data_IF_331497139020
#
_entry.id   IF_331497139020
#
_cell.length_a   1.000
_cell.length_b   1.000
_cell.length_c   1.000
_cell.angle_alpha   90.00
_cell.angle_beta   90.00
_cell.angle_gamma   90.00
#
_symmetry.space_group_name_H-M   'P 1'
#
loop_
_entity.id
_entity.type
_entity.pdbx_description
1 polymer ?
#
# COMPACT_ATOMS: atom_id res chain seq x y z
N UNK A 1 -27.69 12.96 -22.44
CA UNK A 1 -27.43 14.10 -22.41
C UNK A 1 -26.33 14.50 -22.47
N UNK A 2 -25.69 15.63 -23.28
CA UNK A 2 -24.34 15.73 -23.63
C UNK A 2 -24.03 17.08 -21.95
N UNK A 3 -22.80 16.39 -21.28
CA UNK A 3 -22.47 17.38 -20.29
C UNK A 3 -21.89 18.59 -20.94
N UNK A 4 -21.73 19.93 -20.20
CA UNK A 4 -21.75 20.77 -20.13
C UNK A 4 -20.04 21.18 -20.32
N UNK A 5 -19.73 20.95 -21.60
CA UNK A 5 -17.91 20.89 -21.61
C UNK A 5 -17.54 22.71 -21.46
N UNK A 6 -16.92 22.97 -20.39
CA UNK A 6 -16.07 24.23 -20.52
C UNK A 6 -14.50 23.74 -21.10
N UNK A 7 -14.35 24.29 -21.87
CA UNK A 7 -13.02 24.82 -22.44
C UNK A 7 -11.91 25.32 -21.69
N UNK A 8 -10.93 24.15 -21.21
CA UNK A 8 -9.73 24.94 -20.12
C UNK A 8 -8.46 25.76 -21.38
N UNK A 9 -7.98 26.74 -20.85
CA UNK A 9 -6.98 27.22 -21.11
C UNK A 9 -6.00 26.57 -21.03
N UNK A 10 -5.42 25.36 -21.84
CA UNK A 10 -4.03 24.62 -21.65
C UNK A 10 -2.86 24.88 -21.46
N UNK A 11 -2.14 26.56 -22.12
CA UNK A 11 -1.41 26.90 -21.51
C UNK A 11 -0.80 27.55 -20.66
N UNK A 12 -1.83 27.98 -19.72
CA UNK A 12 -1.98 28.47 -18.16
C UNK A 12 -1.97 27.20 -17.35
N UNK A 13 -2.31 25.94 -17.58
CA UNK A 13 -2.66 25.10 -16.55
C UNK A 13 -1.32 23.85 -17.07
N UNK A 14 -1.59 23.75 -17.97
CA UNK A 14 -0.44 22.60 -17.98
C UNK A 14 1.37 23.67 -18.18
N UNK A 15 2.16 22.82 -17.44
CA UNK A 15 3.47 23.42 -16.53
C UNK A 15 4.82 22.37 -17.03
N UNK A 16 5.89 22.88 -17.55
CA UNK A 16 7.09 22.34 -17.98
C UNK A 16 7.10 21.69 -16.57
N UNK A 17 7.46 20.51 -16.48
CA UNK A 17 7.98 19.05 -15.77
C UNK A 17 9.14 18.24 -16.10
N UNK A 18 10.80 18.62 -15.61
CA UNK A 18 11.34 17.48 -16.09
C UNK A 18 11.61 16.21 -15.48
N UNK A 19 11.83 15.63 -15.87
CA UNK A 19 11.98 14.12 -15.80
C UNK A 19 13.30 13.45 -15.95
N UNK A 20 13.97 12.95 -15.46
CA UNK A 20 15.43 12.22 -15.34
C UNK A 20 15.33 11.38 -16.59
N UNK A 21 14.44 10.50 -17.00
CA UNK A 21 14.78 9.62 -18.29
C UNK A 21 13.81 9.82 -19.49
N UNK A 22 13.25 11.01 -19.71
CA UNK A 22 12.44 11.64 -20.52
C UNK A 22 12.82 13.31 -20.73
N UNK A 23 13.75 13.60 -20.29
CA UNK A 23 13.88 15.46 -20.50
C UNK A 23 12.04 16.25 -20.03
N UNK A 24 12.41 16.87 -21.04
CA UNK A 24 11.25 18.21 -21.09
C UNK A 24 9.61 17.19 -21.22
N UNK A 25 8.41 17.04 -20.13
CA UNK A 25 7.00 16.72 -19.89
C UNK A 25 6.50 17.74 -19.47
N UNK A 26 5.04 17.66 -20.09
CA UNK A 26 4.20 19.12 -19.59
C UNK A 26 3.20 18.23 -18.39
N UNK A 27 2.89 18.75 -17.50
CA UNK A 27 2.32 18.75 -15.96
C UNK A 27 0.97 19.26 -15.92
N UNK A 28 0.10 19.17 -15.99
CA UNK A 28 -1.02 19.54 -15.78
C UNK A 28 -1.32 19.62 -14.35
N UNK A 29 -1.49 21.03 -13.92
CA UNK A 29 -1.86 21.72 -12.36
C UNK A 29 -2.90 21.24 -11.98
N UNK A 30 -3.01 21.00 -10.40
CA UNK A 30 -3.75 19.79 -9.57
C UNK A 30 -5.25 20.48 -9.75
N UNK A 31 -5.72 20.04 -10.67
CA UNK A 31 -7.72 19.99 -10.93
C UNK A 31 -8.51 18.56 -10.31
N UNK A 32 -9.28 19.10 -9.84
CA UNK A 32 -10.33 17.97 -9.19
C UNK A 32 -11.50 17.75 -10.11
N UNK A 33 -12.33 16.59 -10.22
CA UNK A 33 -12.93 16.26 -10.64
C UNK A 33 -14.07 16.42 -9.77
N UNK A 34 -15.37 17.34 -10.25
CA UNK A 34 -16.44 17.76 -9.77
C UNK A 34 -17.59 16.53 -9.49
N UNK A 35 -17.56 15.07 -10.57
CA UNK A 35 -18.42 14.21 -10.69
C UNK A 35 -17.30 12.88 -11.16
N UNK A 36 -18.35 11.91 -11.57
CA UNK A 36 -17.14 10.58 -11.73
C UNK A 36 -18.08 9.83 -13.46
N UNK A 37 -17.21 8.91 -13.73
CA UNK A 37 -18.16 8.44 -14.79
C UNK A 37 -17.61 9.39 -16.38
N UNK A 38 -17.49 8.51 -17.38
CA UNK A 38 -17.35 9.77 -18.79
C UNK A 38 -17.78 10.42 -19.07
N UNK A 39 -19.35 10.75 -18.09
CA UNK A 39 -20.03 12.28 -18.55
C UNK A 39 -19.03 13.28 -17.84
N UNK A 40 -17.92 13.27 -16.70
CA UNK A 40 -17.23 14.10 -16.53
C UNK A 40 -15.81 13.81 -16.80
N UNK A 41 -15.42 13.32 -17.86
CA UNK A 41 -14.52 13.11 -18.84
C UNK A 41 -13.78 13.76 -18.85
N UNK A 42 -11.97 14.31 -18.71
CA UNK A 42 -11.33 15.27 -19.28
C UNK A 42 -10.83 14.96 -20.21
N UNK A 43 -11.43 15.85 -21.73
CA UNK A 43 -11.47 15.80 -23.23
C UNK A 43 -9.93 16.16 -23.46
N UNK A 44 -8.65 15.62 -23.89
CA UNK A 44 -7.66 16.17 -24.10
C UNK A 44 -7.30 15.79 -25.80
N UNK A 45 -7.27 16.92 -26.79
CA UNK A 45 -6.89 16.57 -27.83
C UNK A 45 -5.53 17.61 -28.22
N UNK A 46 -4.67 16.71 -28.46
CA UNK A 46 -3.08 16.87 -28.81
C UNK A 46 -3.09 16.87 -30.34
N UNK A 47 -2.29 18.14 -30.79
CA UNK A 47 -1.76 18.49 -31.94
C UNK A 47 -0.24 17.28 -32.31
N UNK A 48 -0.16 16.91 -33.76
CA UNK A 48 0.91 16.39 -34.51
C UNK A 48 2.09 17.73 -33.91
N UNK A 49 3.26 16.93 -33.43
CA UNK A 49 4.23 18.11 -33.68
C UNK A 49 5.66 17.38 -34.54
N UNK A 50 6.05 18.54 -34.98
CA UNK A 50 7.67 17.97 -35.88
C UNK A 50 8.59 17.47 -34.70
N UNK A 51 9.49 16.36 -35.14
CA UNK A 51 10.02 15.69 -34.34
C UNK A 51 11.61 15.96 -35.31
N UNK A 52 12.29 16.83 -34.11
CA UNK A 52 13.94 16.90 -34.25
C UNK A 52 15.15 16.15 -34.44
N UNK A 53 14.31 14.76 -33.54
CA UNK A 53 14.83 13.35 -33.63
C UNK A 53 14.99 12.85 -34.88
N UNK A 54 13.68 12.28 -35.38
CA UNK A 54 13.56 11.91 -36.21
C UNK A 54 13.38 12.35 -37.32
N UNK A 55 13.66 12.63 -38.69
CA UNK A 55 13.12 12.85 -39.72
C UNK A 55 11.47 12.49 -40.17
N UNK A 56 10.57 13.68 -39.88
CA UNK A 56 9.22 13.48 -39.85
C UNK A 56 8.21 13.75 -38.72
N UNK A 57 7.09 13.27 -38.45
CA UNK A 57 6.52 13.83 -37.20
C UNK A 57 5.98 12.89 -36.05
N UNK A 58 6.12 13.33 -34.75
CA UNK A 58 5.95 12.34 -34.26
C UNK A 58 4.19 11.67 -33.95
N UNK A 59 4.37 10.39 -33.93
CA UNK A 59 3.29 9.41 -34.37
C UNK A 59 2.84 9.12 -32.85
N UNK A 60 3.44 9.29 -31.79
CA UNK A 60 2.83 9.25 -30.58
C UNK A 60 3.35 9.69 -29.58
N UNK A 61 2.59 9.90 -28.31
CA UNK A 61 2.75 10.48 -27.11
C UNK A 61 2.49 9.15 -25.92
N UNK A 62 3.19 9.19 -24.86
CA UNK A 62 3.41 8.76 -23.67
C UNK A 62 2.94 10.09 -22.45
N UNK A 63 1.97 9.04 -22.04
CA UNK A 63 1.30 10.10 -21.04
C UNK A 63 1.52 9.10 -19.50
N UNK A 64 1.69 9.78 -18.66
CA UNK A 64 2.23 9.28 -17.10
C UNK A 64 1.05 9.54 -16.46
N UNK A 65 0.45 9.06 -15.50
CA UNK A 65 -0.57 8.79 -14.28
C UNK A 65 0.46 8.80 -13.13
N UNK A 66 0.49 10.56 -12.72
CA UNK A 66 0.96 10.22 -11.06
C UNK A 66 0.27 10.99 -10.05
N UNK A 67 0.23 10.72 -9.17
CA UNK A 67 -0.31 11.43 -8.33
C UNK A 67 -0.02 13.10 -7.59
N UNK A 68 0.15 13.66 -6.38
CA UNK A 68 0.14 14.62 -5.90
C UNK A 68 2.53 15.22 -5.70
N UNK A 69 2.76 14.05 -6.36
CA UNK A 69 4.23 13.81 -6.32
C UNK A 69 5.06 14.30 -7.35
N UNK A 70 6.07 15.25 -7.21
CA UNK A 70 6.79 15.75 -8.14
C UNK A 70 7.24 14.34 -8.86
N UNK A 71 7.71 13.46 -8.30
CA UNK A 71 8.16 12.39 -8.88
C UNK A 71 7.19 11.35 -9.95
N UNK A 72 7.80 11.21 -11.35
CA UNK A 72 6.52 10.55 -12.46
C UNK A 72 7.34 9.05 -12.42
N UNK A 73 6.52 8.15 -11.86
CA UNK A 73 7.04 6.94 -11.83
C UNK A 73 6.68 6.04 -13.27
N UNK A 74 7.72 5.37 -13.37
CA UNK A 74 8.01 4.95 -14.79
C UNK A 74 6.53 4.10 -15.30
N UNK A 75 5.43 3.68 -14.37
CA UNK A 75 4.06 3.43 -14.50
C UNK A 75 3.37 3.96 -13.36
N UNK A 76 1.80 3.81 -13.63
CA UNK A 76 1.42 3.65 -14.99
C UNK A 76 1.58 4.63 -16.22
N UNK A 77 1.49 3.81 -17.03
CA UNK A 77 2.13 4.62 -18.47
C UNK A 77 1.06 4.19 -19.71
N UNK A 78 0.62 5.36 -20.34
CA UNK A 78 -0.58 4.72 -21.93
C UNK A 78 0.47 5.29 -23.23
N UNK A 79 0.58 4.38 -24.50
CA UNK A 79 0.84 5.49 -25.23
C UNK A 79 -0.39 5.68 -25.82
N UNK A 80 -0.85 7.33 -26.64
CA UNK A 80 -1.80 7.62 -27.62
C UNK A 80 -0.94 7.66 -28.63
N UNK A 81 -1.51 6.54 -29.64
CA UNK A 81 -0.81 6.61 -31.00
C UNK A 81 -2.04 7.61 -31.92
N UNK A 82 -1.20 7.96 -33.05
CA UNK A 82 -1.66 8.97 -34.10
C UNK A 82 -3.15 8.92 -35.04
N UNK A 83 -3.86 9.14 -34.41
CA UNK A 83 -5.95 8.71 -34.76
C UNK A 83 -6.75 8.35 -34.17
N UNK A 84 -6.00 7.34 -32.92
CA UNK A 84 -6.66 6.76 -31.90
C UNK A 84 -6.86 7.54 -31.20
N UNK A 85 -8.68 7.09 -30.48
CA UNK A 85 -9.15 8.04 -29.48
C UNK A 85 -9.16 6.97 -28.28
N UNK A 86 -8.49 7.18 -27.45
CA UNK A 86 -8.04 6.51 -25.90
C UNK A 86 -8.81 6.83 -25.03
N UNK A 87 -9.20 5.63 -24.00
CA UNK A 87 -9.98 6.11 -23.04
C UNK A 87 -9.42 5.88 -21.82
N UNK A 88 -8.93 6.64 -20.94
CA UNK A 88 -8.40 5.87 -19.30
C UNK A 88 -8.94 6.07 -17.94
N UNK A 89 -9.59 5.45 -17.50
CA UNK A 89 -10.52 5.46 -16.69
C UNK A 89 -9.51 5.00 -15.17
N UNK A 90 -9.48 5.65 -14.37
CA UNK A 90 -9.00 5.63 -12.94
C UNK A 90 -9.89 4.84 -11.96
N UNK A 91 -9.16 3.90 -11.26
CA UNK A 91 -9.64 3.58 -9.87
C UNK A 91 -8.79 3.93 -8.82
N UNK A 92 -8.83 4.58 -7.58
CA UNK A 92 -7.91 5.06 -6.42
C UNK A 92 -8.48 3.70 -5.66
N UNK A 93 -7.14 3.47 -5.03
CA UNK A 93 -7.25 2.59 -3.70
C UNK A 93 -6.59 3.44 -2.38
N UNK A 94 -6.53 3.30 -1.53
CA UNK A 94 -6.09 3.87 0.03
C UNK A 94 -5.25 2.20 0.47
N UNK A 95 -4.45 1.89 0.72
CA UNK A 95 -3.63 0.97 1.31
C UNK A 95 -2.82 1.10 2.82
N UNK A 96 -3.76 0.78 3.25
CA UNK A 96 -2.81 0.61 5.43
C UNK A 96 -2.81 -0.76 5.83
N UNK A 97 -1.74 -1.48 5.66
CA UNK A 97 -0.95 -2.05 5.92
C UNK A 97 -0.41 -1.98 7.62
N UNK A 98 -0.83 -3.63 8.61
CA UNK A 98 0.11 -3.35 9.55
C UNK A 98 1.90 -2.59 9.31
N UNK A 99 2.41 -2.38 10.04
CA UNK A 99 4.00 -2.37 10.13
C UNK A 99 4.23 -3.56 10.08
N UNK A 100 5.14 -3.75 9.80
CA UNK A 100 5.78 -5.30 9.69
C UNK A 100 7.23 -5.08 10.79
N UNK A 101 6.91 -6.54 12.05
CA UNK A 101 7.58 -6.36 13.16
C UNK A 101 9.21 -6.16 12.93
N UNK A 102 9.58 -5.99 11.69
CA UNK A 102 11.03 -5.97 10.76
C UNK A 102 11.38 -4.96 10.77
N UNK A 103 10.20 -4.11 10.14
CA UNK A 103 9.66 -2.77 9.80
C UNK A 103 10.12 -1.64 10.96
N UNK A 104 9.85 -1.96 12.31
CA UNK A 104 10.01 -1.26 13.61
C UNK A 104 11.15 -1.01 13.91
N UNK A 105 12.38 -2.20 13.18
CA UNK A 105 13.58 -2.20 14.03
C UNK A 105 14.71 -1.09 13.28
N UNK A 106 14.52 -0.85 11.55
CA UNK A 106 14.79 -0.44 10.72
C UNK A 106 15.05 1.10 10.61
N UNK A 107 15.04 1.99 12.06
CA UNK A 107 15.21 3.22 12.41
C UNK A 107 16.37 4.02 11.97
N UNK A 108 17.08 3.09 12.11
CA UNK A 108 18.73 3.39 12.25
C UNK A 108 19.59 2.97 11.21
N UNK A 109 19.90 2.81 10.14
CA UNK A 109 21.10 2.63 9.35
C UNK A 109 22.00 3.68 9.11
N UNK A 110 23.54 3.66 9.72
CA UNK A 110 24.87 4.62 8.80
C UNK A 110 25.22 3.68 7.79
N UNK A 111 25.02 4.49 6.46
CA UNK A 111 25.20 3.99 5.12
C UNK A 111 27.02 3.83 5.37
N UNK A 112 27.16 2.30 5.76
CA UNK A 112 28.46 1.84 4.76
C UNK A 112 27.83 0.24 4.21
N UNK A 113 28.73 0.19 2.98
CA UNK A 113 28.31 -0.72 2.04
C UNK A 113 26.34 -0.26 1.46
N UNK A 114 26.94 -0.38 0.09
CA UNK A 114 26.12 -0.38 -1.05
C UNK A 114 25.55 -2.08 -1.29
N UNK A 115 24.68 -2.48 -0.25
CA UNK A 115 23.70 -3.87 -0.57
C UNK A 115 22.47 -3.25 -1.47
N UNK A 116 22.18 -4.40 -1.79
CA UNK A 116 20.66 -3.88 -2.72
C UNK A 116 20.14 -2.90 -1.98
N UNK A 117 19.74 -2.12 -2.51
CA UNK A 117 18.19 -1.48 -1.81
C UNK A 117 17.42 -1.67 -1.70
N UNK A 118 16.38 -2.87 -1.27
CA UNK A 118 15.54 -3.30 -1.27
C UNK A 118 14.50 -2.40 -0.76
N UNK A 119 13.78 -1.20 -1.44
CA UNK A 119 12.80 -0.34 -1.22
C UNK A 119 11.49 -1.00 -0.96
N UNK A 120 11.13 -1.54 0.45
CA UNK A 120 10.28 -2.21 0.67
C UNK A 120 8.78 -1.02 0.28
N UNK A 121 7.24 -1.52 0.15
CA UNK A 121 6.42 0.22 -0.24
C UNK A 121 6.26 0.08 1.39
N UNK A 122 5.87 1.31 1.33
CA UNK A 122 5.04 2.35 2.65
C UNK A 122 3.79 1.59 2.78
N UNK A 123 3.85 1.51 4.19
CA UNK A 123 2.33 0.73 4.95
C UNK A 123 1.38 1.61 4.91
N UNK A 124 1.62 3.08 4.79
CA UNK A 124 0.48 3.99 4.03
C UNK A 124 0.23 4.13 2.77
N UNK A 125 -0.34 3.80 1.62
CA UNK A 125 0.12 4.38 -0.04
C UNK A 125 -1.30 4.53 -0.53
N UNK A 126 -1.59 5.06 -1.56
CA UNK A 126 -2.46 5.76 -2.59
C UNK A 126 -1.79 4.86 -3.84
N UNK A 127 -2.65 3.80 -4.14
CA UNK A 127 -2.54 3.07 -5.26
C UNK A 127 -3.29 3.33 -6.26
N UNK A 128 -2.82 3.84 -7.24
CA UNK A 128 -3.72 4.27 -9.03
C UNK A 128 -3.78 2.91 -10.07
N UNK A 129 -4.69 2.46 -9.71
CA UNK A 129 -5.23 1.63 -11.26
C UNK A 129 -5.74 2.46 -12.38
N UNK A 130 -5.15 2.28 -13.30
CA UNK A 130 -5.47 2.92 -14.68
C UNK A 130 -5.78 1.68 -15.69
N UNK A 131 -7.50 1.57 -16.04
CA UNK A 131 -7.61 0.98 -17.26
C UNK A 131 -7.58 1.63 -18.59
N UNK A 132 -7.26 1.26 -19.83
CA UNK A 132 -6.89 2.04 -21.04
C UNK A 132 -7.31 1.08 -22.10
N UNK A 133 -8.11 2.02 -22.97
CA UNK A 133 -9.22 1.20 -23.95
C UNK A 133 -8.49 2.26 -25.11
N UNK A 134 -8.76 1.76 -26.26
CA UNK A 134 -8.32 2.48 -27.80
C UNK A 134 -9.93 2.35 -28.33
N UNK A 135 -10.37 3.22 -29.32
CA UNK A 135 -11.50 3.11 -30.33
C UNK A 135 -10.71 1.97 -31.16
N UNK A 136 -11.69 1.35 -32.07
CA UNK A 136 -11.16 0.65 -33.49
C UNK A 136 -10.86 1.75 -34.28
N UNK A 137 -12.25 2.88 -33.97
CA UNK A 137 -12.14 3.86 -35.29
C UNK A 137 -11.46 4.81 -35.31
N UNK A 138 -10.68 4.91 -36.30
CA UNK A 138 -9.56 5.73 -36.36
C UNK A 138 -10.17 7.04 -36.70
N UNK A 139 -9.69 8.55 -35.78
CA UNK A 139 -9.43 9.77 -36.51
C UNK A 139 -7.85 10.19 -37.67
N UNK A 140 -8.45 10.95 -38.84
CA UNK A 140 -7.34 11.32 -39.16
C UNK A 140 -6.42 12.91 -38.50
N UNK A 141 -5.13 12.85 -38.42
CA UNK A 141 -4.34 13.20 -37.55
C UNK A 141 -4.47 14.29 -36.10
N UNK A 142 -5.43 13.63 -35.45
CA UNK A 142 -5.64 13.93 -33.91
C UNK A 142 -5.36 12.79 -32.97
N UNK A 143 -4.48 12.84 -31.56
CA UNK A 143 -4.42 12.86 -30.93
C UNK A 143 -5.46 12.56 -29.86
N UNK A 144 -6.53 11.82 -29.19
CA UNK A 144 -7.40 12.20 -28.44
C UNK A 144 -7.49 10.85 -27.34
N UNK A 145 -7.48 11.74 -25.79
CA UNK A 145 -7.51 10.84 -24.75
C UNK A 145 -8.43 11.67 -24.05
N UNK A 146 -9.48 10.72 -23.54
CA UNK A 146 -10.58 11.09 -22.32
C UNK A 146 -10.08 10.49 -21.12
N UNK A 147 -10.12 11.36 -19.88
CA UNK A 147 -9.50 10.83 -18.48
C UNK A 147 -10.51 11.03 -17.98
N UNK A 148 -10.95 10.19 -17.02
CA UNK A 148 -12.31 10.32 -15.91
C UNK A 148 -11.74 8.96 -14.68
N UNK A 149 -12.31 9.65 -13.39
CA UNK A 149 -12.58 8.59 -12.23
C UNK A 149 -13.69 7.71 -12.21
N UNK A 150 -13.31 6.38 -12.40
CA UNK A 150 -14.54 5.55 -12.18
C UNK A 150 -15.28 5.77 -11.23
N UNK A 151 -15.16 6.01 -10.24
CA UNK A 151 -15.80 6.23 -8.68
C UNK A 151 -15.53 7.82 -8.18
N UNK A 152 -16.34 8.38 -7.21
CA UNK A 152 -16.35 8.74 -7.00
C UNK A 152 -15.13 8.86 -5.63
N UNK A 153 -15.47 7.59 -5.19
CA UNK A 153 -14.98 7.06 -3.64
C UNK A 153 -13.18 6.53 -4.03
N UNK A 154 -12.80 6.20 -3.33
CA UNK A 154 -11.55 5.29 -2.68
C UNK A 154 -11.93 4.13 -2.33
N UNK A 155 -11.63 2.84 -2.76
CA UNK A 155 -11.66 1.81 -2.32
C UNK A 155 -10.22 1.74 -1.03
N UNK A 156 -10.57 1.53 0.29
CA UNK A 156 -10.28 1.22 1.12
C UNK A 156 -9.16 0.14 1.98
N UNK A 157 -8.41 -0.41 1.77
CA UNK A 157 -7.81 -1.86 2.16
C UNK A 157 -7.15 -1.63 3.54
N UNK A 158 -7.69 -2.47 4.20
CA UNK A 158 -6.70 -2.17 5.57
C UNK A 158 -6.61 -3.65 6.13
N UNK A 159 -5.42 -3.79 6.46
CA UNK A 159 -5.10 -4.81 7.00
C UNK A 159 -5.19 -4.85 8.59
N UNK A 160 -5.93 -6.07 9.03
CA UNK A 160 -6.85 -5.99 10.78
C UNK A 160 -6.30 -7.11 11.20
N UNK A 161 -5.13 -7.34 12.38
CA UNK A 161 -4.46 -8.06 12.79
C UNK A 161 -6.34 -9.24 13.45
N UNK A 162 -6.14 -10.54 12.63
CA UNK A 162 -6.95 -11.44 13.27
C UNK A 162 -7.36 -11.63 14.53
N UNK A 163 -6.74 -11.47 15.38
CA UNK A 163 -6.15 -11.74 16.73
C UNK A 163 -5.56 -11.31 17.75
N UNK A 164 -6.54 -10.28 18.36
CA UNK A 164 -5.58 -9.19 19.21
C UNK A 164 -5.34 -10.15 20.82
N UNK A 165 -4.54 -9.51 21.32
CA UNK A 165 -4.15 -10.39 22.56
C UNK A 165 -5.46 -10.67 23.96
N UNK A 166 -6.26 -9.96 23.86
CA UNK A 166 -7.73 -9.72 24.44
C UNK A 166 -8.76 -10.84 24.03
N UNK A 167 -8.62 -11.18 22.73
CA UNK A 167 -9.55 -12.27 21.95
C UNK A 167 -8.59 -13.24 22.41
N UNK A 168 -7.18 -13.38 21.92
CA UNK A 168 -6.23 -14.71 22.26
C UNK A 168 -6.43 -15.57 23.88
N UNK A 169 -6.52 -14.25 24.99
CA UNK A 169 -7.09 -14.83 26.18
C UNK A 169 -8.43 -14.99 26.32
N UNK A 170 -9.54 -14.69 25.86
CA UNK A 170 -10.51 -14.76 25.85
C UNK A 170 -10.88 -16.22 25.05
N UNK A 171 -10.56 -16.73 24.43
CA UNK A 171 -10.55 -18.01 23.65
C UNK A 171 -9.77 -18.81 23.83
N UNK A 172 -8.36 -19.09 24.64
CA UNK A 172 -8.00 -19.71 25.92
C UNK A 172 -8.35 -20.04 26.92
N UNK A 173 -8.78 -18.88 27.76
CA UNK A 173 -9.49 -19.19 28.86
C UNK A 173 -11.14 -19.61 28.59
N UNK A 174 -11.86 -19.62 27.56
CA UNK A 174 -13.00 -19.91 27.47
C UNK A 174 -13.07 -21.39 27.04
N UNK A 175 -12.33 -21.77 26.35
CA UNK A 175 -12.04 -23.28 26.12
C UNK A 175 -11.54 -24.17 27.33
N UNK A 176 -10.61 -23.42 28.23
CA UNK A 176 -10.32 -23.65 29.56
C UNK A 176 -10.94 -23.82 30.71
N UNK A 177 -12.06 -23.02 30.96
CA UNK A 177 -13.37 -22.71 31.32
C UNK A 177 -14.35 -23.52 31.38
N UNK A 178 -14.19 -24.16 30.13
CA UNK A 178 -15.53 -25.23 29.42
C UNK A 178 -15.41 -26.58 29.56
N UNK A 179 -13.99 -26.69 29.23
CA UNK A 179 -13.93 -28.56 29.30
C UNK A 179 -13.43 -28.49 30.29
N UNK A 180 -12.69 -28.18 31.57
CA UNK A 180 -11.65 -28.33 32.57
C UNK A 180 -11.88 -27.40 33.92
N UNK A 181 -13.13 -26.46 33.71
CA UNK A 181 -13.25 -25.61 34.81
C UNK A 181 -12.58 -25.06 35.18
N UNK A 182 -10.85 -24.73 34.79
CA UNK A 182 -9.91 -24.63 35.35
C UNK A 182 -9.72 -22.63 34.68
N UNK A 183 -9.50 -22.07 35.82
CA UNK A 183 -8.94 -20.60 36.22
C UNK A 183 -8.01 -19.88 36.34
N UNK A 184 -7.36 -19.17 36.16
CA UNK A 184 -5.62 -18.41 36.71
C UNK A 184 -6.15 -18.99 37.54
N UNK A 185 -6.99 -18.92 38.70
CA UNK A 185 -7.08 -18.33 40.13
C UNK A 185 -6.83 -20.20 40.60
N UNK A 186 -7.49 -21.11 39.65
CA UNK A 186 -6.97 -22.80 40.09
C UNK A 186 -5.66 -23.01 39.55
N UNK A 187 -5.12 -22.29 38.79
CA UNK A 187 -3.46 -22.59 38.66
C UNK A 187 -2.88 -22.05 39.61
N UNK A 188 -3.07 -20.94 40.53
CA UNK A 188 -2.22 -19.85 41.13
C UNK A 188 -2.35 -20.92 42.29
N UNK A 189 -3.94 -21.62 42.65
CA UNK A 189 -3.69 -22.21 44.03
C UNK A 189 -2.84 -23.78 43.90
N UNK A 190 -2.75 -24.31 42.70
CA UNK A 190 -1.94 -25.75 42.14
C UNK A 190 -0.63 -25.27 42.52
N UNK A 191 -0.39 -23.95 41.67
CA UNK A 191 1.43 -23.76 42.06
C UNK A 191 1.74 -23.64 43.43
N UNK A 192 0.74 -23.24 44.64
CA UNK A 192 1.17 -23.34 45.70
C UNK A 192 1.21 -23.96 46.34
N UNK A 193 0.12 -24.78 45.91
CA UNK A 193 0.13 -26.59 46.60
C UNK A 193 1.90 -27.46 46.39
N UNK A 194 1.90 -27.07 45.09
CA UNK A 194 3.41 -27.51 44.68
C UNK A 194 4.71 -27.05 45.25
N UNK A 195 4.56 -26.02 45.68
CA UNK A 195 5.52 -25.02 46.04
C UNK A 195 6.29 -25.53 47.44
N UNK A 196 4.67 -26.22 48.09
CA UNK A 196 4.72 -25.91 49.77
C UNK A 196 5.83 -27.50 49.77
N UNK A 197 4.58 -28.57 48.51
CA UNK A 197 5.05 -29.92 48.67
C UNK A 197 6.51 -30.36 48.15
N UNK A 198 7.31 -29.16 47.38
CA UNK A 198 8.34 -29.48 47.02
C UNK A 198 9.27 -28.82 48.19
N UNK A 199 8.90 -27.87 49.06
CA UNK A 199 9.67 -27.28 50.38
C UNK A 199 10.00 -28.32 51.41
N UNK A 200 8.64 -29.24 51.62
CA UNK A 200 8.59 -30.52 52.59
C UNK A 200 9.50 -31.28 51.80
N UNK A 201 9.87 -32.01 50.44
CA UNK A 201 10.11 -32.93 50.15
C UNK A 201 11.89 -32.31 50.64
N UNK A 202 12.12 -31.17 50.12
CA UNK A 202 13.31 -30.77 50.32
C UNK A 202 14.03 -30.75 51.99
N UNK A 203 12.91 -30.32 52.56
CA UNK A 203 13.15 -30.28 54.00
C UNK A 203 13.89 -31.94 54.48
N UNK A 204 12.90 -32.74 54.26
CA UNK A 204 12.79 -34.14 54.47
C UNK A 204 14.13 -34.56 53.66
N UNK A 205 14.61 -34.15 52.46
CA UNK A 205 15.59 -34.75 51.79
C UNK A 205 17.05 -34.21 52.85
N UNK A 206 16.87 -33.02 53.28
CA UNK A 206 18.02 -32.64 53.94
C UNK A 206 17.93 -33.09 55.38
N UNK A 207 17.43 -33.54 55.97
CA UNK A 207 16.92 -34.34 57.47
C UNK A 207 17.38 -35.28 56.78
N UNK A 208 17.53 -36.65 56.25
CA UNK A 208 18.06 -37.55 55.83
C UNK A 208 19.43 -37.76 55.47
N UNK A 209 20.27 -36.48 54.66
CA UNK A 209 21.19 -36.23 54.69
C UNK A 209 22.28 -35.75 55.68
N UNK A 210 21.64 -35.11 56.53
CA UNK A 210 21.96 -35.15 58.07
C UNK A 210 22.23 -35.72 59.10
N UNK A 211 21.03 -37.19 58.94
CA UNK A 211 21.31 -38.02 59.90
C UNK A 211 22.12 -39.37 59.27
N UNK A 212 22.55 -39.43 57.66
CA UNK A 212 23.54 -39.93 57.24
C UNK A 212 24.78 -39.92 57.84
N UNK A 213 25.12 -38.07 57.66
CA UNK A 213 26.57 -37.61 58.26
C UNK A 213 26.87 -37.64 59.39
N UNK A 214 25.67 -38.23 60.69
CA UNK A 214 26.15 -38.09 62.30
C UNK A 214 26.29 -40.04 61.59
N UNK A 215 27.20 -40.67 61.02
CA UNK A 215 27.40 -42.09 61.19
C UNK A 215 27.53 -42.80 62.38
N UNK A 216 26.83 -44.02 62.61
CA UNK A 216 27.34 -44.93 64.02
C UNK A 216 28.01 -44.87 64.69
N UNK A 217 28.25 -43.90 65.72
CA UNK A 217 29.09 -43.84 67.10
C UNK A 217 29.62 -45.42 67.17
#
# INVERSE_FOLDING_TARGET
>A
MLADCRQMKCCERFKPHYVMLRGRCMRLDHEYQNGDGESYSRHFTFKTLDSRIISGKQRQYVVYFGDRWPEVGIFPRVYVTEGDYGVASFKLSRVNMLPRPDEALYGDIDFEEVEEFQCMPNCNRLDLAVDYTTSVIKHRFTFVLDVFYSDRGYEDYEEIAMVSLPGFISQVGGQLGLFLGVSVVSAIYLLQILSLKVHQMFIETTEQKIRAARGPQ
#
